data_IF_108896807346
#
_entry.id   IF_108896807346
#
_cell.length_a   1.000
_cell.length_b   1.000
_cell.length_c   1.000
_cell.angle_alpha   90.00
_cell.angle_beta   90.00
_cell.angle_gamma   90.00
#
_symmetry.space_group_name_H-M   'P 1'
#
loop_
_entity.id
_entity.type
_entity.pdbx_description
1 polymer ?
#
# COMPACT_ATOMS: atom_id res chain seq x y z
N UNK A 1 -16.08 3.92 5.03
CA UNK A 1 -15.78 2.30 5.30
C UNK A 1 -15.73 1.99 3.67
N UNK A 2 -14.84 0.97 4.06
CA UNK A 2 -14.08 0.19 2.49
C UNK A 2 -14.76 -0.81 2.43
N UNK A 3 -15.31 -0.74 0.95
CA UNK A 3 -15.95 -2.12 0.54
C UNK A 3 -15.20 -3.37 0.96
N UNK A 4 -16.04 -4.62 0.68
CA UNK A 4 -15.15 -5.74 0.52
C UNK A 4 -14.13 -6.14 -0.05
N UNK A 5 -14.22 -5.60 -1.31
CA UNK A 5 -13.10 -5.89 -2.12
C UNK A 5 -11.78 -5.21 -1.86
N UNK A 6 -12.14 -4.21 -1.58
CA UNK A 6 -11.30 -3.02 -0.83
C UNK A 6 -10.18 -3.51 0.64
N UNK A 7 -11.33 -4.20 1.58
CA UNK A 7 -10.57 -4.53 2.45
C UNK A 7 -10.00 -5.98 2.10
N UNK A 8 -10.53 -7.07 1.02
CA UNK A 8 -9.86 -8.19 0.23
C UNK A 8 -8.40 -8.02 0.26
N UNK A 9 -8.54 -6.84 -1.01
CA UNK A 9 -6.91 -6.50 -1.63
C UNK A 9 -6.08 -6.55 -0.58
N UNK A 10 -6.27 -5.31 0.59
CA UNK A 10 -5.83 -4.61 1.84
C UNK A 10 -5.20 -5.99 2.51
N UNK A 11 -6.13 -7.01 2.75
CA UNK A 11 -5.71 -8.19 3.65
C UNK A 11 -4.60 -9.04 2.32
N UNK A 12 -4.56 -9.23 1.43
CA UNK A 12 -3.84 -9.86 0.62
C UNK A 12 -2.53 -9.07 0.56
N UNK A 13 -2.26 -7.80 0.77
CA UNK A 13 -0.83 -6.99 0.71
C UNK A 13 -0.28 -7.34 1.87
N UNK A 14 -1.12 -7.03 3.21
CA UNK A 14 -0.52 -7.99 4.01
C UNK A 14 -0.29 -9.29 4.52
N UNK A 15 -0.90 -9.57 4.05
CA UNK A 15 -0.81 -11.19 3.69
C UNK A 15 0.88 -11.71 3.00
N UNK A 16 0.83 -11.19 2.42
CA UNK A 16 2.80 -11.43 2.25
C UNK A 16 3.88 -11.15 3.14
N UNK A 17 4.97 -11.22 2.60
CA UNK A 17 6.06 -11.31 3.54
C UNK A 17 6.12 -9.48 3.31
N UNK A 18 6.90 -8.69 3.77
CA UNK A 18 6.72 -7.23 4.15
C UNK A 18 8.23 -6.82 2.79
N UNK A 19 8.76 -7.67 2.79
CA UNK A 19 9.66 -7.80 1.28
C UNK A 19 8.73 -8.06 0.08
N UNK A 20 8.06 -8.76 0.21
CA UNK A 20 7.30 -8.76 -1.30
C UNK A 20 6.62 -7.78 -1.15
N UNK A 21 5.72 -7.17 -0.41
CA UNK A 21 5.18 -5.97 -0.34
C UNK A 21 6.00 -4.65 -0.70
N UNK A 22 6.95 -4.77 -0.08
CA UNK A 22 8.17 -3.58 -0.67
C UNK A 22 8.29 -3.91 -2.14
N UNK A 23 8.42 -4.60 -2.34
CA UNK A 23 9.29 -4.90 -4.07
C UNK A 23 8.36 -4.51 -5.08
N UNK A 24 6.62 -5.11 -4.64
CA UNK A 24 5.42 -5.54 -5.71
C UNK A 24 4.72 -3.83 -5.25
N UNK A 25 4.34 -3.41 -3.99
CA UNK A 25 4.27 -1.79 -4.26
C UNK A 25 5.00 -0.77 -4.89
N UNK A 26 6.16 -0.81 -4.66
CA UNK A 26 7.12 0.18 -5.28
C UNK A 26 7.47 -0.10 -6.65
N UNK A 27 7.40 -1.34 -7.08
CA UNK A 27 6.96 -1.33 -8.70
C UNK A 27 6.04 -0.86 -9.43
N UNK A 28 4.81 -1.32 -8.38
CA UNK A 28 3.29 -0.38 -9.08
C UNK A 28 3.40 0.82 -8.98
N UNK A 29 3.75 1.27 -8.29
CA UNK A 29 4.43 2.88 -7.95
C UNK A 29 4.83 3.67 -9.22
N UNK A 30 5.77 2.80 -9.99
CA UNK A 30 6.46 3.51 -11.18
C UNK A 30 5.07 3.36 -12.17
N UNK A 31 4.48 2.07 -12.71
CA UNK A 31 3.88 1.91 -13.79
C UNK A 31 2.06 2.99 -13.30
N UNK A 32 1.79 2.73 -12.41
CA UNK A 32 0.27 3.37 -11.76
C UNK A 32 0.57 3.75 -10.63
N UNK A 33 1.00 5.32 -10.64
CA UNK A 33 1.10 6.10 -9.27
C UNK A 33 0.25 5.93 -8.23
N UNK A 34 -1.63 6.49 -8.90
CA UNK A 34 -1.97 7.37 -8.63
C UNK A 34 -2.69 5.75 -8.15
N UNK A 35 -2.83 4.74 -8.36
CA UNK A 35 -3.44 3.29 -7.78
C UNK A 35 -2.82 3.32 -6.50
N UNK A 36 -1.30 3.41 -6.82
CA UNK A 36 -0.85 2.78 -5.91
C UNK A 36 -0.98 3.42 -4.25
N UNK A 37 -1.02 5.22 -4.72
CA UNK A 37 -1.89 6.12 -3.34
C UNK A 37 -3.13 5.55 -2.75
N UNK A 38 -3.50 5.21 -3.81
CA UNK A 38 -5.10 4.65 -3.35
C UNK A 38 -5.15 3.45 -2.38
N UNK A 39 -4.36 2.84 -3.22
CA UNK A 39 -4.27 1.21 -2.29
C UNK A 39 -3.29 0.90 -0.97
N UNK A 40 -2.23 2.07 -0.49
CA UNK A 40 -1.54 2.87 -0.06
C UNK A 40 -2.59 3.29 1.20
N UNK A 41 -3.35 3.89 0.85
CA UNK A 41 -4.43 4.67 1.78
C UNK A 41 -5.36 3.81 2.51
N UNK A 42 -5.84 2.55 1.40
CA UNK A 42 -6.90 1.63 1.64
C UNK A 42 -6.41 0.86 2.82
N UNK A 43 -4.82 0.40 2.42
CA UNK A 43 -4.53 -1.07 3.75
C UNK A 43 -4.21 -0.12 4.69
N UNK A 44 -3.40 1.27 5.14
CA UNK A 44 -3.05 1.44 6.08
C UNK A 44 -4.63 1.92 6.83
N UNK A 45 -5.21 2.39 6.12
CA UNK A 45 -6.72 2.19 6.67
C UNK A 45 -7.28 0.65 7.60
N UNK A 46 -7.19 0.02 5.95
CA UNK A 46 -7.98 -1.21 6.57
C UNK A 46 -7.28 -1.80 8.11
N UNK A 47 -5.42 -1.63 8.73
CA UNK A 47 -4.62 -1.67 9.12
C UNK A 47 -5.05 -1.16 10.85
N UNK A 48 -5.03 0.34 10.66
CA UNK A 48 -6.07 0.45 11.85
C UNK A 48 -7.22 0.42 12.27
N UNK A 49 -8.18 0.22 11.36
CA UNK A 49 -9.47 0.02 11.56
C UNK A 49 -9.90 -1.82 12.14
N UNK A 50 -8.86 -2.32 12.15
CA UNK A 50 -8.55 -3.73 12.75
C UNK A 50 -7.52 -3.96 13.77
N UNK A 51 -6.66 -2.58 14.30
CA UNK A 51 -5.62 -2.66 15.33
C UNK A 51 -4.35 -3.79 14.78
N UNK A 52 -4.24 -4.05 13.32
CA UNK A 52 -3.14 -4.52 12.84
C UNK A 52 -2.34 -4.30 12.49
N UNK A 53 -0.64 -4.06 14.05
CA UNK A 53 0.29 -3.84 14.28
C UNK A 53 1.72 -3.90 13.15
N UNK A 54 1.83 -4.50 12.18
CA UNK A 54 2.73 -5.07 10.90
C UNK A 54 3.49 -3.66 10.72
N UNK A 55 4.40 -3.40 11.25
CA UNK A 55 5.34 -2.22 11.10
C UNK A 55 5.96 -2.09 9.68
N UNK A 56 6.56 -3.62 9.48
CA UNK A 56 7.63 -3.62 8.52
C UNK A 56 6.23 -3.55 7.14
N UNK A 57 5.27 -3.79 7.10
CA UNK A 57 4.45 -3.93 6.24
C UNK A 57 3.67 -2.37 6.02
N UNK A 58 3.85 -1.56 7.20
CA UNK A 58 3.27 -0.09 6.90
C UNK A 58 4.74 1.01 6.75
N UNK A 59 6.20 0.33 6.48
CA UNK A 59 7.56 1.06 6.24
C UNK A 59 7.22 0.60 4.64
N UNK A 60 7.07 -0.31 4.65
CA UNK A 60 6.99 -1.10 2.56
C UNK A 60 6.11 0.21 2.24
N UNK A 61 4.52 0.46 2.34
CA UNK A 61 3.97 1.03 2.15
C UNK A 61 3.94 2.58 1.76
N UNK A 62 4.37 2.71 3.33
CA UNK A 62 4.76 4.50 3.24
C UNK A 62 5.66 4.64 2.24
N UNK A 63 6.93 4.13 2.03
CA UNK A 63 8.07 3.91 0.73
C UNK A 63 7.84 3.89 -0.30
N UNK A 64 6.33 2.90 -0.96
CA UNK A 64 5.84 3.17 -1.66
C UNK A 64 4.65 4.13 -2.18
N UNK A 65 4.23 4.82 -1.08
CA UNK A 65 3.46 5.79 -0.96
C UNK A 65 4.43 7.31 -1.53
N UNK A 66 5.64 7.07 -0.82
CA UNK A 66 6.06 8.52 -1.24
C UNK A 66 7.08 8.36 -3.00
N UNK A 67 7.67 7.07 -3.07
CA UNK A 67 7.98 6.62 -4.32
C UNK A 67 6.61 7.30 -5.87
N UNK A 68 5.36 7.06 -5.40
CA UNK A 68 4.26 7.09 -6.15
C UNK A 68 3.72 8.67 -6.21
N UNK A 69 4.07 9.05 -5.04
CA UNK A 69 4.22 10.58 -5.10
C UNK A 69 4.92 11.51 -5.73
N UNK A 70 6.83 10.86 -5.79
CA UNK A 70 7.53 11.52 -6.58
C UNK A 70 7.00 11.17 -8.22
N UNK A 71 6.99 10.36 -8.65
CA UNK A 71 6.50 10.20 -10.13
C UNK A 71 5.34 11.08 -10.37
N UNK A 72 4.63 11.36 -9.86
CA UNK A 72 3.28 12.23 -9.79
C UNK A 72 4.25 13.48 -10.14
N UNK A 73 5.01 13.97 -9.13
CA UNK A 73 5.20 15.58 -9.23
C UNK A 73 6.80 15.45 -10.65
N UNK A 74 7.11 14.24 -11.35
CA UNK A 74 7.96 14.39 -12.09
C UNK A 74 7.31 14.20 -13.77
N UNK A 75 5.92 14.43 -13.60
CA UNK A 75 5.47 14.24 -14.84
C UNK A 75 4.91 15.48 -15.34
#
# INVERSE_FOLDING_TARGET
MLSEEQKKRAAMVIGSSASDCDVSMTLQATHSPVRTLCEVAETLHYMNANGIEKISHRKALMKAGRKALNVLGDM
#
